data_IF_409713905954
#
_entry.id   IF_409713905954
#
_cell.length_a   1.000
_cell.length_b   1.000
_cell.length_c   1.000
_cell.angle_alpha   90.00
_cell.angle_beta   90.00
_cell.angle_gamma   90.00
#
_symmetry.space_group_name_H-M   'P 1'
#
loop_
_entity.id
_entity.type
_entity.pdbx_description
1 polymer ?
#
# COMPACT_ATOMS: atom_id res chain seq x y z
N UNK A 1 -2.20 -24.44 5.55
CA UNK A 1 -2.48 -23.04 5.72
C UNK A 1 -2.42 -22.68 4.64
N UNK A 2 -3.59 -21.55 4.33
CA UNK A 2 -4.13 -20.82 3.69
C UNK A 2 -2.83 -19.80 3.54
N UNK A 3 -2.83 -19.08 2.46
CA UNK A 3 -1.89 -17.94 1.87
C UNK A 3 -2.64 -16.65 2.42
N UNK A 4 -1.57 -15.78 2.93
CA UNK A 4 -1.94 -14.59 3.47
C UNK A 4 -2.18 -13.74 2.56
N UNK A 5 -3.40 -12.84 2.44
CA UNK A 5 -2.24 -11.34 1.72
C UNK A 5 -2.02 -9.94 2.47
N UNK A 6 -1.88 -9.48 1.90
CA UNK A 6 -1.22 -8.22 2.39
C UNK A 6 -1.25 -6.74 1.21
N UNK A 7 -1.94 -5.68 1.25
CA UNK A 7 -2.24 -4.48 0.71
C UNK A 7 -0.75 -3.81 1.31
N UNK A 8 0.33 -3.25 0.96
CA UNK A 8 1.25 -2.41 1.49
C UNK A 8 0.48 -0.67 1.46
N UNK A 9 0.56 -0.25 2.67
CA UNK A 9 0.33 1.27 2.12
C UNK A 9 1.96 2.18 1.73
N UNK A 10 1.80 3.52 1.12
CA UNK A 10 2.92 3.45 0.35
C UNK A 10 4.45 3.94 1.68
N UNK A 11 4.34 4.08 2.91
CA UNK A 11 5.15 4.20 3.50
C UNK A 11 5.82 2.45 3.84
N UNK A 12 5.24 1.64 4.39
CA UNK A 12 5.43 -0.14 4.06
C UNK A 12 6.14 -0.50 2.77
N UNK A 13 6.25 0.10 1.76
CA UNK A 13 6.81 0.27 0.46
C UNK A 13 7.71 0.63 0.51
N UNK A 14 8.30 1.94 1.01
CA UNK A 14 9.12 2.58 1.07
C UNK A 14 10.26 2.18 2.27
N UNK A 15 9.58 1.42 3.21
CA UNK A 15 10.42 1.38 4.52
C UNK A 15 11.03 0.00 4.36
N UNK A 16 10.11 -0.83 3.62
CA UNK A 16 11.05 -2.68 2.93
C UNK A 16 12.13 -1.98 1.69
N UNK A 17 11.96 -0.74 1.23
CA UNK A 17 12.52 -0.85 0.16
C UNK A 17 13.85 -0.30 0.43
N UNK A 18 13.91 0.29 1.94
CA UNK A 18 15.03 1.07 2.64
C UNK A 18 15.87 0.11 3.44
N UNK A 19 14.79 -0.89 4.04
CA UNK A 19 15.13 -1.40 5.19
C UNK A 19 15.57 -0.82 6.12
N UNK A 20 14.38 0.05 6.39
CA UNK A 20 13.95 0.88 7.81
C UNK A 20 13.91 0.33 8.52
N UNK A 21 14.27 0.73 9.96
CA UNK A 21 13.49 -0.36 11.35
C UNK A 21 12.19 0.19 11.78
N UNK A 22 11.37 1.62 10.91
CA UNK A 22 10.30 1.97 10.97
C UNK A 22 8.81 0.85 10.47
N UNK A 23 9.72 0.36 9.78
CA UNK A 23 8.64 -1.24 9.58
C UNK A 23 8.34 -2.01 10.65
N UNK A 24 7.34 -2.48 11.53
CA UNK A 24 7.06 -3.32 12.28
C UNK A 24 7.96 -4.59 11.23
N UNK A 25 7.96 -5.63 13.06
CA UNK A 25 8.34 -6.76 12.67
C UNK A 25 7.07 -7.62 11.94
N UNK A 26 6.23 -7.20 12.29
CA UNK A 26 5.34 -8.46 12.35
C UNK A 26 4.79 -8.16 10.52
N UNK A 27 4.74 -7.13 10.13
CA UNK A 27 4.59 -6.99 8.70
C UNK A 27 5.95 -7.32 7.53
N UNK A 28 7.19 -6.90 8.72
CA UNK A 28 8.39 -7.46 7.65
C UNK A 28 7.89 -8.88 7.71
N UNK A 29 8.05 -9.80 8.76
CA UNK A 29 7.58 -10.60 8.73
C UNK A 29 6.99 -11.60 7.57
N UNK A 30 5.51 -10.44 7.23
CA UNK A 30 4.87 -11.50 6.58
C UNK A 30 5.24 -10.68 5.09
N UNK A 31 5.82 -9.95 4.93
CA UNK A 31 6.36 -9.56 3.42
C UNK A 31 7.48 -11.26 3.33
N UNK A 32 8.03 -11.61 4.29
CA UNK A 32 9.14 -12.49 4.19
C UNK A 32 8.79 -13.75 3.64
N UNK A 33 7.57 -14.14 4.64
CA UNK A 33 7.18 -15.41 4.25
C UNK A 33 5.98 -15.96 2.71
N UNK A 34 6.94 -16.64 1.90
CA UNK A 34 6.73 -17.20 0.70
C UNK A 34 5.30 -17.32 0.26
N UNK A 35 4.51 -17.74 1.69
CA UNK A 35 3.18 -18.20 1.22
C UNK A 35 2.02 -16.74 1.32
N UNK A 36 2.79 -15.11 1.92
CA UNK A 36 1.67 -14.19 1.39
C UNK A 36 2.14 -13.60 0.04
N UNK A 37 0.73 -13.59 -0.27
CA UNK A 37 0.66 -12.37 -1.68
C UNK A 37 0.42 -11.10 -1.14
N UNK A 38 1.53 -10.41 -1.82
CA UNK A 38 1.85 -8.72 -1.32
C UNK A 38 1.36 -7.90 -2.47
N UNK A 39 0.46 -7.51 -2.18
CA UNK A 39 -0.05 -6.41 -3.17
C UNK A 39 0.53 -4.84 -2.98
N UNK A 40 1.19 -4.32 -4.04
CA UNK A 40 0.93 -3.00 -4.44
C UNK A 40 0.33 -2.13 -5.54
N UNK A 41 -0.88 -1.33 -4.37
CA UNK A 41 -1.31 -0.09 -5.61
C UNK A 41 -0.49 0.66 -6.77
N UNK A 42 -0.96 0.53 -7.59
CA UNK A 42 -1.22 1.97 -8.62
C UNK A 42 -0.79 3.13 -8.31
N UNK A 43 -1.93 3.21 -7.20
CA UNK A 43 -2.28 4.52 -6.51
C UNK A 43 -0.89 5.07 -5.94
N UNK A 44 -0.39 3.64 -5.26
CA UNK A 44 1.14 3.87 -4.20
C UNK A 44 2.31 4.80 -5.57
N UNK A 45 2.36 4.03 -6.79
CA UNK A 45 3.15 4.39 -7.78
C UNK A 45 3.12 5.99 -8.16
N UNK A 46 1.94 6.20 -8.09
CA UNK A 46 1.42 7.85 -8.34
C UNK A 46 2.23 8.32 -7.10
N UNK A 47 1.67 8.50 -5.87
CA UNK A 47 1.99 9.10 -5.02
C UNK A 47 3.62 9.27 -5.03
N UNK A 48 4.57 8.11 -4.97
CA UNK A 48 5.62 8.11 -5.06
C UNK A 48 6.04 9.06 -6.48
N UNK A 49 5.77 8.42 -7.37
CA UNK A 49 6.22 9.35 -8.57
C UNK A 49 5.83 10.71 -8.40
N UNK A 50 4.58 11.34 -8.13
CA UNK A 50 4.43 12.52 -7.58
C UNK A 50 5.25 13.24 -6.84
N UNK A 51 5.51 12.74 -5.86
CA UNK A 51 6.82 13.19 -4.49
C UNK A 51 8.05 13.41 -4.74
N UNK A 52 8.73 12.12 -5.58
CA UNK A 52 10.12 12.34 -6.37
C UNK A 52 9.78 13.78 -7.11
N UNK A 53 8.76 13.95 -8.10
CA UNK A 53 8.51 14.95 -9.02
C UNK A 53 8.72 16.33 -8.10
N UNK A 54 8.14 16.35 -6.98
CA UNK A 54 8.26 17.50 -6.02
C UNK A 54 9.44 17.60 -5.26
N UNK A 55 10.11 16.80 -5.35
CA UNK A 55 11.54 16.73 -4.10
C UNK A 55 11.30 16.13 -3.29
N UNK A 56 10.05 15.99 -2.87
CA UNK A 56 9.30 15.63 -1.40
C UNK A 56 10.55 14.30 -1.27
N UNK A 57 10.72 13.27 -2.11
CA UNK A 57 11.01 11.76 -1.51
C UNK A 57 11.90 11.73 -2.80
N UNK A 58 13.18 10.24 -2.84
CA UNK A 58 14.12 9.79 -3.59
C UNK A 58 13.56 8.97 -3.28
N UNK A 59 13.23 8.18 -4.94
CA UNK A 59 13.42 6.88 -5.24
C UNK A 59 14.66 6.34 -6.37
N UNK A 60 15.87 5.66 -5.86
CA UNK A 60 17.06 5.15 -6.21
C UNK A 60 16.78 3.88 -7.13
N UNK A 61 15.76 3.51 -6.83
CA UNK A 61 15.51 1.80 -8.03
C UNK A 61 15.47 2.70 -9.61
N UNK A 62 15.32 1.19 -10.42
CA UNK A 62 14.84 1.70 -11.38
C UNK A 62 13.38 1.99 -11.40
N UNK A 63 12.17 1.61 -12.60
CA UNK A 63 10.96 1.81 -11.81
C UNK A 63 10.50 1.29 -10.90
N UNK A 64 9.01 1.43 -10.31
CA UNK A 64 8.38 1.29 -9.21
C UNK A 64 7.95 -0.27 -9.91
N UNK A 65 7.11 -0.25 -10.80
CA UNK A 65 6.86 -1.37 -11.73
C UNK A 65 8.05 -3.06 -11.30
N UNK A 66 9.12 -2.23 -11.91
CA UNK A 66 10.38 -3.45 -11.46
C UNK A 66 11.05 -3.88 -10.76
N UNK A 67 10.65 -2.53 -9.55
CA UNK A 67 11.39 -2.90 -8.32
C UNK A 67 10.49 -4.31 -7.43
N UNK A 68 8.90 -3.73 -8.03
CA UNK A 68 7.77 -4.62 -7.14
C UNK A 68 7.94 -5.98 -7.68
N UNK A 69 8.43 -5.72 -9.37
CA UNK A 69 8.64 -7.48 -9.51
C UNK A 69 9.36 -8.43 -9.46
N UNK A 70 10.89 -7.41 -9.01
CA UNK A 70 11.81 -7.84 -8.63
C UNK A 70 11.71 -8.81 -6.92
N UNK A 71 11.03 -8.47 -6.48
CA UNK A 71 10.50 -9.07 -4.55
C UNK A 71 8.97 -9.93 -4.49
N UNK A 72 9.01 -9.57 -6.04
CA UNK A 72 7.91 -10.73 -6.63
C UNK A 72 6.45 -10.10 -5.82
N UNK A 73 6.39 -8.59 -5.70
CA UNK A 73 5.04 -8.07 -4.99
C UNK A 73 4.21 -8.55 -6.40
N UNK A 74 2.74 -8.40 -6.33
CA UNK A 74 1.42 -8.44 -6.98
C UNK A 74 1.10 -7.03 -7.17
N UNK A 75 1.12 -6.60 -8.87
CA UNK A 75 0.74 -5.26 -9.08
C UNK A 75 -0.90 -5.06 -8.57
N UNK A 76 -1.54 -3.92 -8.49
CA UNK A 76 -2.86 -3.87 -8.03
C UNK A 76 -3.21 -2.53 -8.75
N UNK A 77 -4.39 -2.87 -9.52
CA UNK A 77 -4.39 -1.36 -10.24
C UNK A 77 -5.73 -1.27 -9.88
N UNK A 78 -6.09 0.18 -9.95
CA UNK A 78 -6.92 1.07 -9.53
C UNK A 78 -8.09 0.78 -10.59
N UNK A 79 -9.32 0.05 -10.07
CA UNK A 79 -10.30 -0.26 -11.15
C UNK A 79 -11.25 1.16 -10.38
N UNK A 80 -12.37 1.12 -11.64
CA UNK A 80 -13.99 1.97 -11.76
C UNK A 80 -14.11 2.04 -10.47
N UNK A 81 -14.27 0.79 -9.60
CA UNK A 81 -15.28 0.30 -8.54
C UNK A 81 -14.33 1.07 -7.23
N UNK A 82 -12.83 0.89 -7.43
CA UNK A 82 -12.14 1.36 -6.41
C UNK A 82 -12.40 2.84 -6.58
N UNK A 83 -12.17 3.28 -7.38
CA UNK A 83 -12.24 4.90 -7.79
C UNK A 83 -13.36 5.76 -7.44
N UNK A 84 -14.78 5.09 -7.62
CA UNK A 84 -16.34 5.83 -6.93
C UNK A 84 -16.16 5.37 -5.78
N UNK A 85 -15.42 4.60 -4.77
CA UNK A 85 -15.93 4.22 -3.55
C UNK A 85 -14.76 5.45 -2.79
N UNK A 86 -13.54 5.62 -3.41
CA UNK A 86 -12.24 6.52 -2.86
C UNK A 86 -12.99 7.85 -2.78
N UNK A 87 -14.35 8.15 -3.70
CA UNK A 87 -14.43 9.37 -3.79
C UNK A 87 -15.59 9.37 -3.23
N UNK A 88 -16.68 8.88 -3.18
CA UNK A 88 -17.76 9.19 -2.17
C UNK A 88 -17.90 8.63 -1.15
N UNK A 89 -17.06 7.95 -0.73
CA UNK A 89 -17.02 7.39 0.59
C UNK A 89 -16.74 8.55 1.67
N UNK A 90 -18.22 8.67 2.72
CA UNK A 90 -18.47 10.22 3.45
C UNK A 90 -17.38 10.30 4.53
N UNK A 91 -16.63 9.08 5.28
CA UNK A 91 -15.67 9.85 5.28
C UNK A 91 -14.94 11.49 4.98
N UNK A 92 -14.22 11.90 6.48
CA UNK A 92 -13.67 13.14 6.31
C UNK A 92 -12.08 12.83 5.90
N UNK A 93 -11.54 11.56 5.60
CA UNK A 93 -10.41 11.69 5.63
C UNK A 93 -9.90 12.04 3.69
N UNK A 94 -8.99 13.29 4.37
CA UNK A 94 -9.06 13.75 2.45
C UNK A 94 -7.95 13.37 1.65
N UNK A 95 -6.99 12.67 2.42
CA UNK A 95 -5.56 12.03 1.95
C UNK A 95 -6.11 11.24 0.47
N UNK A 96 -5.95 11.37 -0.92
CA UNK A 96 -6.85 11.15 -2.05
C UNK A 96 -5.84 9.45 -2.34
N UNK A 97 -4.96 9.95 -1.90
CA UNK A 97 -3.77 8.17 -1.58
C UNK A 97 -4.46 7.40 -0.67
N UNK A 98 -4.42 7.58 0.75
CA UNK A 98 -5.26 7.04 1.62
C UNK A 98 -6.44 6.21 1.47
N UNK A 99 -7.41 7.16 0.85
CA UNK A 99 -8.74 6.83 0.45
C UNK A 99 -8.44 6.04 -0.69
N UNK A 100 -7.66 6.02 -1.99
CA UNK A 100 -7.90 4.79 -2.51
C UNK A 100 -7.40 3.70 -1.89
N UNK A 101 -6.06 3.93 -1.09
CA UNK A 101 -5.73 2.12 -0.27
C UNK A 101 -7.36 1.54 0.17
N UNK A 102 -7.34 2.71 1.07
CA UNK A 102 -8.69 1.88 2.08
C UNK A 102 -9.85 1.28 1.25
N UNK A 103 -9.55 1.88 0.04
CA UNK A 103 -11.14 1.40 -1.36
C UNK A 103 -10.82 0.16 -1.72
N UNK A 104 -9.29 0.04 -1.47
CA UNK A 104 -9.07 -1.20 -2.63
C UNK A 104 -9.00 -1.83 -0.98
N UNK A 105 -8.67 -1.88 0.02
CA UNK A 105 -8.06 -2.69 1.08
C UNK A 105 -9.85 -3.71 1.19
N UNK A 106 -10.79 -2.52 1.21
CA UNK A 106 -12.26 -2.57 1.45
C UNK A 106 -12.98 -3.82 0.26
N UNK A 107 -13.17 -3.58 -1.00
CA UNK A 107 -13.85 -3.79 -2.09
C UNK A 107 -12.58 -5.46 -2.02
N UNK A 108 -11.50 -5.95 -2.26
CA UNK A 108 -10.89 -6.89 -2.66
C UNK A 108 -10.09 -7.57 -1.18
N UNK A 109 -10.45 -7.06 -0.08
CA UNK A 109 -10.42 -7.94 1.01
C UNK A 109 -9.10 -8.05 1.15
N UNK A 110 -8.19 -7.11 1.26
CA UNK A 110 -6.71 -6.96 1.49
C UNK A 110 -6.81 -6.23 2.87
N UNK A 111 -6.14 -6.91 3.57
CA UNK A 111 -5.55 -6.35 5.05
C UNK A 111 -4.62 -5.12 4.58
N UNK A 112 -4.87 -4.24 4.89
CA UNK A 112 -3.75 -2.89 4.99
C UNK A 112 -2.82 -2.91 5.95
N UNK A 113 -1.99 -3.37 5.71
CA UNK A 113 -0.28 -2.46 5.98
C UNK A 113 0.19 -1.05 6.00
N UNK A 114 -0.08 -0.69 7.51
CA UNK A 114 -0.20 1.17 7.66
C UNK A 114 -0.09 1.47 9.22
N UNK A 115 0.94 2.09 9.42
CA UNK A 115 0.61 2.92 11.22
C UNK A 115 0.06 4.57 10.88
N UNK A 116 -0.58 4.55 9.64
CA UNK A 116 -1.62 5.48 10.09
C UNK A 116 -3.04 5.39 10.78
N UNK A 117 -2.86 5.31 11.56
CA UNK A 117 -4.44 5.53 12.79
C UNK A 117 -5.40 6.54 12.20
N UNK A 118 -5.02 7.17 11.49
CA UNK A 118 -6.14 8.18 10.57
C UNK A 118 -6.80 7.30 9.12
N UNK A 119 -6.28 6.37 9.18
CA UNK A 119 -6.98 5.38 8.01
C UNK A 119 -8.21 4.42 8.52
N UNK A 120 -8.52 4.55 9.91
CA UNK A 120 -8.93 3.43 10.82
C UNK A 120 -10.46 3.88 10.88
N UNK A 121 -10.66 5.33 10.40
CA UNK A 121 -11.84 5.59 9.80
C UNK A 121 -12.31 5.17 8.67
N UNK A 122 -12.62 4.71 7.95
CA UNK A 122 -13.01 3.39 6.42
C UNK A 122 -13.36 2.39 7.46
N UNK A 123 -12.85 1.89 8.33
CA UNK A 123 -13.75 0.22 8.91
C UNK A 123 -13.00 -0.81 8.59
N UNK A 124 -11.59 -0.55 8.13
CA UNK A 124 -11.06 -1.38 7.22
C UNK A 124 -9.79 -2.46 8.13
N UNK A 125 -9.38 -3.80 7.71
CA UNK A 125 -8.42 -4.22 8.45
C UNK A 125 -7.40 -4.06 7.91
N UNK A 126 -6.30 -3.01 9.37
CA UNK A 126 -5.46 -2.79 9.41
C UNK A 126 -4.29 -3.65 9.81
N UNK A 127 -3.23 -3.93 9.57
CA UNK A 127 -2.02 -4.92 10.23
C UNK A 127 -0.84 -3.89 10.53
N UNK A 128 -0.22 -3.88 11.69
CA UNK A 128 1.20 -3.41 11.73
C UNK A 128 1.94 -4.14 13.09
#
# INVERSE_FOLDING_TARGET
VAASKLLLDTHALLWWANGDKSLSRKVRRLIEDDSTHVFVSAATAWEISTKVRLGKLVWSSSSIEAYCSSQRFDLLPVSFAHAERAGSWPQSHGDPFDRMLAAQSDIDRLPLATNDRAISVFGIETIW
#
